data_IF_352578420468
#
_entry.id   IF_352578420468
#
_cell.length_a   1.000
_cell.length_b   1.000
_cell.length_c   1.000
_cell.angle_alpha   90.00
_cell.angle_beta   90.00
_cell.angle_gamma   90.00
#
_symmetry.space_group_name_H-M   'P 1'
#
loop_
_entity.id
_entity.type
_entity.pdbx_description
1 polymer ?
#
# COMPACT_ATOMS: atom_id res chain seq x y z
N UNK A 1 17.08 3.63 -11.74
CA UNK A 1 17.42 3.29 -10.37
C UNK A 1 17.26 1.67 -10.13
N UNK A 2 18.06 1.08 -9.85
CA UNK A 2 18.16 -0.34 -9.03
C UNK A 2 17.78 -0.10 -7.74
N UNK A 3 16.14 -0.94 -7.27
CA UNK A 3 15.76 -1.05 -5.69
C UNK A 3 17.20 -1.47 -4.65
N UNK A 4 17.41 -0.80 -3.79
CA UNK A 4 18.06 -1.47 -2.55
C UNK A 4 17.57 -2.21 -1.75
N UNK A 5 17.60 -3.57 -1.81
CA UNK A 5 17.30 -4.67 -1.06
C UNK A 5 17.28 -4.07 0.77
N UNK A 6 16.02 -3.87 1.17
CA UNK A 6 15.79 -3.79 2.65
C UNK A 6 16.26 -2.06 2.30
N UNK A 7 15.89 -1.54 2.07
CA UNK A 7 16.08 -0.35 2.18
C UNK A 7 14.78 0.41 2.95
N UNK A 8 16.31 1.87 3.86
CA UNK A 8 15.57 2.31 4.83
C UNK A 8 14.26 3.31 4.12
N UNK A 9 12.91 3.18 4.67
CA UNK A 9 12.02 3.85 3.94
C UNK A 9 11.29 3.01 3.07
N UNK A 10 11.58 2.09 2.81
CA UNK A 10 11.11 1.03 1.46
C UNK A 10 9.56 0.60 2.43
N UNK A 11 9.26 0.44 3.43
CA UNK A 11 8.31 -0.53 3.97
C UNK A 11 7.84 0.25 5.29
N UNK A 12 6.88 0.38 5.25
CA UNK A 12 6.11 0.84 6.57
C UNK A 12 4.52 1.88 6.50
N UNK A 13 4.10 1.63 7.22
CA UNK A 13 2.55 2.79 7.92
C UNK A 13 2.96 3.85 8.25
N UNK A 14 2.92 4.98 8.23
CA UNK A 14 3.06 6.43 8.45
C UNK A 14 1.74 6.90 8.69
N UNK A 15 1.53 7.22 9.79
CA UNK A 15 0.57 8.63 10.30
C UNK A 15 0.19 9.81 9.24
N UNK A 16 -1.37 9.63 8.86
CA UNK A 16 -1.57 10.62 8.18
C UNK A 16 -1.44 10.78 6.96
N UNK A 17 -1.11 9.09 6.50
CA UNK A 17 -1.47 9.18 4.79
C UNK A 17 -2.77 8.15 4.35
N UNK A 18 -2.57 8.59 3.17
CA UNK A 18 -3.45 7.15 2.36
C UNK A 18 -3.18 6.50 1.38
N UNK A 19 -2.89 5.31 1.54
CA UNK A 19 -2.21 4.38 1.05
C UNK A 19 -3.19 3.58 0.12
N UNK A 20 -3.14 3.94 -1.40
CA UNK A 20 -4.12 3.54 -2.20
C UNK A 20 -2.98 2.19 -3.22
N UNK A 21 -3.70 1.40 -3.22
CA UNK A 21 -3.58 0.28 -3.71
C UNK A 21 -4.38 -0.05 -5.17
N UNK A 22 -3.36 -0.41 -6.40
CA UNK A 22 -3.74 -0.64 -7.64
C UNK A 22 -3.48 -2.30 -7.92
N UNK A 23 -4.06 -3.18 -8.01
CA UNK A 23 -4.18 -4.30 -8.46
C UNK A 23 -4.39 -4.47 -10.31
N UNK A 24 -3.06 -5.11 -10.96
CA UNK A 24 -2.95 -4.90 -11.83
C UNK A 24 -3.29 -6.62 -12.74
N UNK A 25 -2.51 -7.54 -12.06
CA UNK A 25 -2.55 -8.62 -12.30
C UNK A 25 -2.78 -9.23 -11.01
N UNK A 26 -3.30 -11.10 -11.22
CA UNK A 26 -3.27 -12.29 -10.24
C UNK A 26 -2.73 -13.32 -11.13
N UNK A 27 -1.60 -14.01 -10.18
CA UNK A 27 -0.88 -15.18 -11.20
C UNK A 27 -1.45 -16.14 -10.81
N UNK A 28 -2.24 -16.68 -9.78
CA UNK A 28 -2.61 -18.01 -9.05
C UNK A 28 -3.43 -17.45 -8.06
N UNK A 29 -4.04 -18.67 -7.30
CA UNK A 29 -4.53 -18.69 -6.01
C UNK A 29 -3.58 -18.37 -4.54
N UNK A 30 -4.17 -17.59 -3.69
CA UNK A 30 -2.96 -17.25 -2.39
C UNK A 30 -2.74 -18.98 -2.07
N UNK A 31 -2.63 -18.53 -0.60
CA UNK A 31 -2.70 -19.30 0.40
C UNK A 31 -4.04 -19.52 0.77
N UNK A 32 -4.43 -20.69 1.79
CA UNK A 32 -6.03 -20.60 2.10
C UNK A 32 -5.59 -20.43 3.66
N UNK A 33 -4.43 -20.28 4.51
CA UNK A 33 -4.39 -19.78 5.39
C UNK A 33 -3.79 -18.43 5.72
N UNK A 34 -4.22 -18.02 6.75
CA UNK A 34 -3.88 -16.85 6.99
C UNK A 34 -2.50 -17.22 8.24
N UNK A 35 -1.22 -16.97 7.68
CA UNK A 35 0.02 -17.04 8.90
C UNK A 35 -0.11 -15.73 9.28
N UNK A 36 0.72 -15.70 10.90
CA UNK A 36 1.00 -14.44 11.86
C UNK A 36 1.97 -13.98 10.95
N UNK A 37 2.60 -12.47 10.88
CA UNK A 37 3.70 -11.79 10.99
C UNK A 37 4.94 -12.37 11.41
N UNK A 38 5.76 -13.10 10.82
CA UNK A 38 7.29 -13.28 10.77
C UNK A 38 8.27 -12.91 10.88
N UNK A 39 9.42 -13.67 10.97
CA UNK A 39 11.05 -12.81 10.89
C UNK A 39 11.60 -12.69 9.51
N UNK A 40 11.15 -12.98 8.53
CA UNK A 40 11.82 -13.20 7.66
C UNK A 40 11.54 -11.35 6.45
N UNK A 41 12.50 -11.44 5.95
CA UNK A 41 12.30 -9.90 5.54
C UNK A 41 11.80 -9.60 4.61
N UNK A 42 11.07 -8.47 4.24
CA UNK A 42 9.83 -8.30 3.75
C UNK A 42 10.19 -8.21 1.75
N UNK A 43 11.50 -7.81 1.26
CA UNK A 43 11.71 -8.19 -0.04
C UNK A 43 11.93 -9.32 -0.16
N UNK A 44 11.08 -10.31 -0.69
CA UNK A 44 10.66 -11.95 -1.31
C UNK A 44 11.13 -12.14 -2.75
N UNK A 45 11.44 -13.00 -3.23
CA UNK A 45 11.55 -13.50 -4.78
C UNK A 45 10.21 -13.98 -5.61
N UNK A 46 9.36 -14.06 -4.42
CA UNK A 46 8.54 -14.94 -5.03
C UNK A 46 7.08 -13.99 -5.02
N UNK A 47 5.72 -13.70 -5.66
CA UNK A 47 5.11 -12.41 -5.76
C UNK A 47 3.86 -12.92 -6.72
N UNK A 48 2.38 -12.81 -5.79
CA UNK A 48 1.22 -13.84 -6.30
C UNK A 48 0.02 -12.28 -7.05
N UNK A 49 0.52 -11.40 -6.61
CA UNK A 49 0.23 -10.26 -7.24
C UNK A 49 0.95 -9.17 -7.72
N UNK A 50 0.79 -8.37 -8.95
CA UNK A 50 1.20 -7.61 -8.99
C UNK A 50 0.27 -6.42 -8.78
N UNK A 51 0.68 -4.98 -8.50
CA UNK A 51 0.14 -3.98 -7.74
C UNK A 51 1.36 -2.99 -7.52
N UNK A 52 0.40 -1.48 -7.65
CA UNK A 52 0.67 -0.33 -7.63
C UNK A 52 0.41 -0.07 -6.17
N UNK A 53 1.13 0.83 -5.78
CA UNK A 53 1.20 1.75 -4.49
C UNK A 53 1.10 2.84 -4.43
N UNK A 54 -0.16 3.54 -4.22
CA UNK A 54 0.50 5.16 -4.25
C UNK A 54 0.44 5.41 -2.81
N UNK A 55 1.02 6.70 -2.40
CA UNK A 55 0.59 7.42 -0.92
C UNK A 55 0.58 8.07 -1.23
N UNK A 56 -0.77 9.04 -0.77
CA UNK A 56 -1.45 10.46 -1.21
C UNK A 56 -1.41 10.83 0.23
N UNK A 57 -1.03 12.15 0.17
CA UNK A 57 -1.39 13.00 1.36
C UNK A 57 -2.70 12.63 1.59
N UNK A 58 -2.69 12.67 3.53
CA UNK A 58 -4.39 13.04 4.11
C UNK A 58 -5.32 14.33 3.31
N UNK A 59 -6.32 14.48 2.77
CA UNK A 59 -7.03 15.45 2.23
C UNK A 59 -7.99 15.94 3.18
N UNK A 60 -7.74 17.64 3.44
CA UNK A 60 -8.45 18.24 4.01
C UNK A 60 -9.71 18.65 2.92
N UNK A 61 -10.89 18.63 3.31
CA UNK A 61 -12.13 19.15 2.88
C UNK A 61 -12.74 20.26 3.17
N UNK A 62 -13.41 21.39 2.01
CA UNK A 62 -13.89 22.69 2.34
C UNK A 62 -15.05 22.57 2.35
N UNK A 63 -16.10 22.62 2.92
CA UNK A 63 -17.54 22.00 2.58
C UNK A 63 -18.02 23.84 2.96
N UNK A 64 -18.48 24.63 1.62
CA UNK A 64 -19.52 26.02 1.95
C UNK A 64 -20.68 25.56 1.47
N UNK A 65 -21.66 26.11 2.34
CA UNK A 65 -23.06 26.33 2.42
C UNK A 65 -23.46 27.09 2.29
N UNK A 66 -24.05 27.86 0.99
CA UNK A 66 -25.05 28.72 0.89
C UNK A 66 -26.88 29.01 0.97
N UNK A 67 -26.40 29.86 2.36
CA UNK A 67 -27.74 29.65 2.80
C UNK A 67 -28.95 30.74 1.45
N UNK A 68 -29.56 29.70 0.84
CA UNK A 68 -30.94 30.67 0.13
C UNK A 68 -31.78 31.12 0.82
N UNK A 69 -31.90 32.88 0.24
CA UNK A 69 -32.63 33.56 0.91
C UNK A 69 -33.77 33.82 -0.04
#
# INVERSE_FOLDING_TARGET
MVPVLMGYGRYGVVRNNVYQLSINKIIGPGQPVINPPGTDPDDEDTSWISADVNIMRWYIRNQNVEELL
#
